data_IF_505593874901
#
_entry.id   IF_505593874901
#
_cell.length_a   1.000
_cell.length_b   1.000
_cell.length_c   1.000
_cell.angle_alpha   90.00
_cell.angle_beta   90.00
_cell.angle_gamma   90.00
#
_symmetry.space_group_name_H-M   'P 1'
#
loop_
_entity.id
_entity.type
_entity.pdbx_description
1 polymer ?
#
# COMPACT_ATOMS: atom_id res chain seq x y z
N UNK A 1 21.99 73.16 -20.87
CA UNK A 1 21.52 72.03 -21.76
C UNK A 1 21.09 70.75 -20.84
N UNK A 2 20.35 69.96 -21.66
CA UNK A 2 18.97 69.77 -21.46
C UNK A 2 18.04 69.02 -20.95
N UNK A 3 16.53 69.49 -20.60
CA UNK A 3 15.76 68.97 -21.58
C UNK A 3 15.87 66.88 -21.89
N UNK A 4 14.40 66.62 -21.33
CA UNK A 4 13.00 66.24 -21.54
C UNK A 4 12.62 65.79 -20.45
N UNK A 5 11.15 66.17 -20.00
CA UNK A 5 10.01 65.54 -19.01
C UNK A 5 9.11 64.16 -20.31
N UNK A 6 9.32 63.50 -19.14
CA UNK A 6 8.26 62.44 -19.88
C UNK A 6 6.88 62.00 -18.81
N UNK A 7 5.97 62.61 -18.91
CA UNK A 7 4.58 62.75 -17.86
C UNK A 7 3.34 61.95 -19.09
N UNK A 8 2.86 60.53 -18.52
CA UNK A 8 2.04 59.86 -18.93
C UNK A 8 0.91 59.36 -18.24
N UNK A 9 -0.04 59.15 -18.84
CA UNK A 9 -1.52 58.76 -18.35
C UNK A 9 -2.41 58.08 -19.55
N UNK A 10 -3.55 57.58 -19.26
CA UNK A 10 -4.67 57.66 -18.20
C UNK A 10 -4.78 56.79 -17.03
N UNK A 11 -6.28 57.00 -16.17
CA UNK A 11 -7.12 56.22 -15.33
C UNK A 11 -8.19 55.16 -16.27
N UNK A 12 -8.23 54.42 -15.81
CA UNK A 12 -9.74 53.76 -15.72
C UNK A 12 -10.22 52.62 -15.59
N UNK A 13 -10.95 52.14 -14.29
CA UNK A 13 -11.37 50.72 -14.13
C UNK A 13 -13.09 50.57 -14.04
N UNK A 14 -12.80 49.26 -14.97
CA UNK A 14 -14.48 48.81 -15.24
C UNK A 14 -14.56 47.32 -15.03
N UNK A 15 -14.97 46.58 -15.12
CA UNK A 15 -16.24 46.60 -14.18
C UNK A 15 -16.75 45.37 -13.84
N UNK A 16 -17.20 45.36 -12.42
CA UNK A 16 -18.19 44.24 -11.88
C UNK A 16 -19.56 43.89 -12.85
N UNK A 17 -20.14 42.75 -13.10
CA UNK A 17 -21.22 42.21 -13.20
C UNK A 17 -21.73 41.27 -12.31
N UNK A 18 -22.58 41.52 -10.99
CA UNK A 18 -23.23 41.15 -10.36
C UNK A 18 -24.59 40.75 -10.61
N UNK A 19 -24.95 39.61 -10.77
CA UNK A 19 -26.17 38.94 -11.08
C UNK A 19 -26.76 38.02 -10.22
N UNK A 20 -28.34 38.39 -9.23
CA UNK A 20 -28.93 37.71 -8.31
C UNK A 20 -29.99 38.86 -8.46
N UNK A 21 -31.47 38.10 -8.25
CA UNK A 21 -32.08 36.82 -7.93
C UNK A 21 -33.43 36.75 -8.49
N UNK A 22 -34.21 36.07 -8.18
CA UNK A 22 -35.79 35.56 -8.57
C UNK A 22 -35.76 34.04 -8.62
N UNK A 23 -36.35 33.19 -7.62
CA UNK A 23 -37.71 33.34 -6.90
C UNK A 23 -38.70 32.12 -7.59
N UNK A 24 -39.27 31.55 -6.80
CA UNK A 24 -39.77 30.32 -7.39
C UNK A 24 -41.90 30.70 -7.38
N UNK A 25 -42.61 30.24 -7.73
CA UNK A 25 -42.80 28.79 -7.13
C UNK A 25 -43.91 27.58 -8.23
N UNK A 26 -44.35 26.73 -7.84
CA UNK A 26 -45.08 26.03 -8.40
C UNK A 26 -44.89 24.41 -7.54
N UNK A 27 -46.36 24.58 -7.22
CA UNK A 27 -46.80 22.97 -6.90
C UNK A 27 -47.56 22.07 -7.97
N UNK A 28 -47.20 20.91 -7.97
CA UNK A 28 -47.96 20.12 -9.04
C UNK A 28 -47.57 18.82 -8.83
N UNK A 29 -48.47 18.18 -7.91
CA UNK A 29 -48.94 16.37 -7.71
C UNK A 29 -49.54 16.20 -9.05
N UNK A 30 -49.22 15.36 -9.85
CA UNK A 30 -49.68 14.48 -11.00
C UNK A 30 -48.73 12.97 -10.86
N UNK A 31 -49.70 11.80 -10.44
CA UNK A 31 -49.16 10.51 -10.39
C UNK A 31 -48.29 9.78 -11.77
N UNK A 32 -46.83 9.84 -11.77
CA UNK A 32 -46.63 8.50 -12.19
C UNK A 32 -47.39 7.43 -13.05
N UNK A 33 -47.49 7.73 -14.40
CA UNK A 33 -48.51 6.74 -14.93
C UNK A 33 -47.00 5.15 -15.00
N UNK A 34 -47.78 4.46 -14.01
CA UNK A 34 -46.41 3.17 -13.95
C UNK A 34 -46.62 2.44 -15.57
N UNK A 35 -45.81 2.52 -15.75
CA UNK A 35 -45.60 1.10 -17.11
C UNK A 35 -45.23 -0.10 -16.64
N UNK A 36 -45.90 -1.07 -17.10
CA UNK A 36 -46.14 -2.24 -16.79
C UNK A 36 -44.44 -3.22 -17.30
N UNK A 37 -43.60 -2.55 -17.14
CA UNK A 37 -42.55 -3.35 -17.16
C UNK A 37 -42.42 -4.66 -16.93
N UNK A 38 -42.09 -5.78 -17.79
CA UNK A 38 -42.04 -7.32 -17.58
C UNK A 38 -41.07 -7.69 -15.81
N UNK A 39 -41.55 -8.01 -15.21
CA UNK A 39 -40.88 -9.06 -14.58
C UNK A 39 -39.78 -10.11 -15.20
N UNK A 40 -38.69 -10.18 -14.61
CA UNK A 40 -38.27 -11.57 -15.43
C UNK A 40 -38.75 -12.30 -14.45
N UNK A 41 -38.83 -13.85 -14.77
CA UNK A 41 -39.76 -15.16 -14.46
C UNK A 41 -38.55 -15.01 -13.45
N UNK A 42 -39.10 -15.23 -11.97
CA UNK A 42 -39.10 -15.83 -10.85
C UNK A 42 -38.55 -17.45 -11.17
N UNK A 43 -37.67 -18.01 -10.74
CA UNK A 43 -37.31 -19.26 -10.87
C UNK A 43 -38.94 -20.21 -9.87
N UNK A 44 -39.19 -21.55 -10.84
CA UNK A 44 -39.88 -22.50 -9.85
C UNK A 44 -39.12 -22.89 -8.63
N UNK A 45 -39.83 -22.87 -7.21
CA UNK A 45 -39.21 -23.64 -6.62
C UNK A 45 -39.46 -25.49 -7.20
N UNK A 46 -38.67 -26.28 -6.96
CA UNK A 46 -38.55 -27.81 -7.51
C UNK A 46 -39.97 -28.18 -6.25
N UNK A 47 -41.33 -29.03 -6.57
CA UNK A 47 -41.82 -29.61 -6.04
C UNK A 47 -41.49 -30.55 -4.40
N UNK A 48 -42.16 -30.85 -4.09
CA UNK A 48 -41.97 -31.37 -2.31
C UNK A 48 -42.74 -32.62 -1.91
N UNK A 49 -41.73 -33.90 -2.87
CA UNK A 49 -41.68 -34.90 -2.58
C UNK A 49 -42.61 -35.54 -1.04
N UNK A 50 -43.48 -36.41 -0.86
CA UNK A 50 -43.87 -36.69 0.55
C UNK A 50 -42.96 -38.02 0.96
N UNK A 51 -42.62 -37.53 2.27
CA UNK A 51 -41.60 -38.13 3.37
C UNK A 51 -42.10 -39.60 3.50
N UNK A 52 -41.54 -40.46 2.75
CA UNK A 52 -41.83 -42.03 3.29
C UNK A 52 -41.52 -42.35 4.63
N UNK A 53 -42.33 -43.08 5.07
CA UNK A 53 -42.12 -43.48 6.68
C UNK A 53 -41.09 -44.10 7.23
N UNK A 54 -40.76 -43.75 8.27
CA UNK A 54 -39.13 -44.12 9.06
C UNK A 54 -39.11 -45.79 9.41
N UNK A 55 -38.30 -46.80 8.84
CA UNK A 55 -37.87 -47.90 9.35
C UNK A 55 -37.43 -47.85 10.69
N UNK A 56 -37.68 -49.11 11.53
CA UNK A 56 -37.03 -48.70 12.55
C UNK A 56 -35.42 -49.54 12.75
N UNK A 57 -35.14 -49.02 14.24
CA UNK A 57 -33.37 -48.32 14.44
C UNK A 57 -32.95 -49.91 14.00
N UNK A 58 -31.87 -49.50 12.87
CA UNK A 58 -30.75 -49.86 13.18
C UNK A 58 -29.61 -49.93 13.95
N UNK A 59 -29.22 -50.50 14.33
CA UNK A 59 -27.90 -50.61 15.52
C UNK A 59 -26.68 -49.84 14.56
N UNK A 60 -26.31 -48.47 15.25
CA UNK A 60 -25.83 -47.55 14.89
C UNK A 60 -24.03 -48.72 14.80
N UNK A 61 -23.22 -48.73 13.50
CA UNK A 61 -22.44 -48.71 13.12
C UNK A 61 -21.38 -48.08 14.31
N UNK A 62 -20.40 -48.41 15.47
CA UNK A 62 -19.50 -47.72 16.53
C UNK A 62 -18.73 -46.55 15.38
N UNK A 63 -18.55 -45.73 16.06
CA UNK A 63 -18.18 -43.90 15.69
C UNK A 63 -16.75 -44.36 15.51
N UNK A 64 -15.91 -43.99 13.93
CA UNK A 64 -14.68 -44.25 13.96
C UNK A 64 -13.92 -43.73 14.60
N UNK A 65 -13.12 -44.92 15.45
CA UNK A 65 -12.37 -44.15 16.56
C UNK A 65 -11.32 -43.27 16.18
N UNK A 66 -10.77 -41.96 16.54
CA UNK A 66 -9.85 -41.06 16.31
C UNK A 66 -8.59 -41.53 14.91
N UNK A 67 -9.21 -40.94 13.90
CA UNK A 67 -8.34 -41.38 12.47
C UNK A 67 -7.02 -41.03 13.12
N UNK A 68 -5.91 -41.33 12.69
CA UNK A 68 -4.59 -39.71 12.91
C UNK A 68 -4.87 -38.82 12.19
N UNK A 69 -5.10 -37.71 13.68
CA UNK A 69 -5.27 -36.35 13.30
C UNK A 69 -4.18 -36.00 11.92
N UNK A 70 -4.35 -34.50 11.54
CA UNK A 70 -4.01 -34.19 10.91
C UNK A 70 -2.46 -34.09 11.35
N UNK A 71 -1.29 -34.32 10.65
CA UNK A 71 0.46 -34.44 11.82
C UNK A 71 0.72 -33.04 11.82
N UNK A 72 0.53 -31.94 11.28
CA UNK A 72 0.39 -30.41 10.99
C UNK A 72 0.25 -30.04 12.51
N UNK A 73 -1.29 -30.57 13.24
CA UNK A 73 -1.63 -30.08 14.55
C UNK A 73 -0.98 -30.49 15.88
N UNK A 74 -0.03 -32.00 15.34
CA UNK A 74 1.19 -32.05 16.96
C UNK A 74 1.97 -31.31 16.50
N UNK A 75 2.56 -30.54 15.30
CA UNK A 75 3.77 -29.47 15.06
C UNK A 75 3.74 -28.22 16.42
N UNK A 76 1.83 -27.67 16.53
CA UNK A 76 1.36 -26.93 17.09
C UNK A 76 1.28 -26.95 18.45
N UNK A 77 1.38 -28.00 19.15
CA UNK A 77 1.07 -28.82 19.84
C UNK A 77 2.44 -29.05 21.42
N UNK A 78 3.43 -28.74 20.69
CA UNK A 78 4.29 -29.36 21.76
C UNK A 78 5.48 -27.99 21.01
N UNK A 79 5.00 -26.83 21.77
CA UNK A 79 5.76 -25.59 21.46
C UNK A 79 5.36 -25.46 22.71
N UNK A 80 6.39 -25.90 23.85
CA UNK A 80 6.20 -25.14 25.42
C UNK A 80 6.84 -24.02 24.88
N UNK A 81 5.88 -22.88 25.63
CA UNK A 81 6.42 -21.36 25.31
C UNK A 81 7.26 -21.10 26.15
N UNK A 82 7.76 -21.63 27.58
CA UNK A 82 8.90 -21.68 28.19
C UNK A 82 10.08 -22.27 27.55
N UNK A 83 10.14 -23.37 26.61
CA UNK A 83 10.91 -23.04 25.58
C UNK A 83 11.64 -21.97 23.94
N UNK A 84 11.97 -21.31 24.59
CA UNK A 84 12.05 -19.66 23.66
C UNK A 84 12.86 -20.27 22.65
N UNK A 85 12.90 -19.55 21.65
CA UNK A 85 13.15 -19.71 20.23
C UNK A 85 14.74 -19.85 19.98
N UNK A 86 14.71 -21.13 19.73
CA UNK A 86 16.40 -21.93 19.28
C UNK A 86 17.06 -20.37 19.01
N UNK A 87 18.32 -20.58 19.41
CA UNK A 87 19.73 -19.08 19.42
C UNK A 87 19.68 -19.46 17.91
N UNK A 88 19.84 -18.59 17.06
CA UNK A 88 20.42 -18.48 15.88
C UNK A 88 22.07 -18.40 16.15
N UNK A 89 22.73 -19.59 15.67
CA UNK A 89 24.09 -20.11 15.70
C UNK A 89 25.18 -19.72 14.44
N UNK A 90 23.85 -18.82 13.18
CA UNK A 90 24.30 -18.33 11.83
C UNK A 90 23.74 -17.30 11.45
N UNK A 91 24.36 -15.90 11.05
CA UNK A 91 23.37 -14.55 10.90
C UNK A 91 22.52 -15.53 9.25
N UNK A 92 21.87 -15.21 8.65
CA UNK A 92 21.27 -15.76 7.39
C UNK A 92 20.56 -14.74 7.11
N UNK A 93 21.25 -13.40 6.46
CA UNK A 93 20.66 -12.16 5.79
C UNK A 93 20.35 -12.43 4.16
N UNK A 94 21.07 -13.83 3.83
CA UNK A 94 20.62 -14.08 2.52
C UNK A 94 19.25 -14.32 2.31
N UNK A 95 18.35 -14.74 3.22
CA UNK A 95 17.11 -15.73 3.46
C UNK A 95 16.12 -14.11 3.33
N UNK A 96 16.31 -13.53 4.68
CA UNK A 96 15.43 -12.37 4.86
C UNK A 96 15.26 -10.76 3.62
N UNK A 97 14.01 -10.55 3.41
CA UNK A 97 14.75 -9.11 2.58
C UNK A 97 15.25 -8.26 3.83
N UNK A 98 16.16 -7.19 3.15
CA UNK A 98 16.94 -6.51 3.61
C UNK A 98 15.95 -5.03 4.16
N UNK A 99 15.17 -4.97 3.86
CA UNK A 99 14.43 -3.75 4.03
C UNK A 99 12.82 -3.90 3.78
N UNK A 100 12.03 -3.29 5.31
CA UNK A 100 10.31 -3.17 4.59
C UNK A 100 10.09 -1.53 4.69
N UNK A 101 8.79 -1.31 4.27
CA UNK A 101 8.34 0.17 4.19
C UNK A 101 6.97 -0.32 4.12
N UNK A 102 6.36 1.41 4.28
CA UNK A 102 4.82 1.17 5.17
C UNK A 102 4.66 2.84 4.40
N UNK A 103 3.99 2.64 3.44
CA UNK A 103 3.51 4.24 2.60
C UNK A 103 1.83 4.19 3.04
N UNK A 104 1.92 5.70 3.62
CA UNK A 104 0.34 5.82 4.11
C UNK A 104 0.05 6.98 3.29
N UNK A 105 -0.88 7.18 2.61
CA UNK A 105 -1.91 7.70 1.58
C UNK A 105 -3.14 7.89 2.18
N UNK A 106 -3.55 9.29 2.51
CA UNK A 106 -5.23 9.74 2.99
C UNK A 106 -5.59 8.91 4.23
N UNK A 107 -4.80 8.22 4.85
CA UNK A 107 -5.46 7.37 5.68
C UNK A 107 -5.44 5.65 5.68
N UNK A 108 -5.00 5.51 4.35
CA UNK A 108 -4.93 4.28 3.94
C UNK A 108 -3.39 3.85 4.11
N UNK A 109 -2.94 2.75 4.33
CA UNK A 109 -1.73 2.40 4.36
C UNK A 109 -1.28 0.93 4.06
N UNK A 110 -0.37 1.20 3.11
CA UNK A 110 0.38 -0.36 2.12
C UNK A 110 1.59 -0.74 2.85
N UNK A 111 1.97 -1.76 2.69
CA UNK A 111 2.96 -2.38 3.30
C UNK A 111 3.74 -2.91 2.38
N UNK A 112 4.92 -3.43 2.51
CA UNK A 112 5.68 -4.61 1.52
C UNK A 112 7.13 -4.40 1.90
N UNK A 113 7.59 -5.92 1.50
CA UNK A 113 9.02 -5.71 1.85
C UNK A 113 10.04 -5.45 0.78
N UNK A 114 11.34 -5.47 -0.15
CA UNK A 114 11.42 -5.22 -0.70
C UNK A 114 12.03 -6.57 -1.74
N UNK A 115 11.48 -6.72 -3.32
CA UNK A 115 11.69 -7.31 -4.28
C UNK A 115 12.77 -8.54 -4.03
N UNK A 116 12.66 -10.01 -3.30
CA UNK A 116 13.90 -10.56 -3.27
C UNK A 116 14.34 -11.15 -4.85
N UNK A 117 13.44 -11.64 -5.19
CA UNK A 117 13.37 -12.22 -6.83
C UNK A 117 14.93 -12.38 -8.01
N UNK A 118 15.19 -12.59 -8.58
CA UNK A 118 15.95 -12.17 -9.42
C UNK A 118 14.59 -11.80 -11.19
N UNK A 119 13.22 -11.93 -11.04
CA UNK A 119 12.73 -11.28 -11.50
C UNK A 119 12.02 -9.42 -11.03
N UNK A 120 12.77 -8.60 -12.15
CA UNK A 120 11.85 -7.43 -11.27
C UNK A 120 10.94 -7.35 -10.94
N UNK A 121 10.09 -6.58 -10.01
CA UNK A 121 8.32 -6.45 -9.85
C UNK A 121 8.07 -5.57 -11.30
N UNK A 122 7.23 -5.62 -11.63
CA UNK A 122 6.09 -4.95 -12.82
C UNK A 122 5.74 -3.44 -12.28
N UNK A 123 6.52 -2.68 -12.57
CA UNK A 123 6.06 -1.29 -12.14
C UNK A 123 5.52 -0.70 -12.56
N UNK A 124 4.45 0.51 -12.14
CA UNK A 124 3.63 1.18 -12.85
C UNK A 124 4.50 2.12 -14.20
N UNK A 125 3.76 2.44 -15.26
CA UNK A 125 4.44 3.21 -16.13
C UNK A 125 5.48 4.49 -15.65
N UNK A 126 4.79 5.35 -15.17
CA UNK A 126 5.31 6.75 -14.64
C UNK A 126 6.33 6.56 -13.53
N UNK A 127 6.70 5.10 -12.72
CA UNK A 127 7.52 4.58 -11.87
C UNK A 127 8.78 4.28 -12.75
N UNK A 128 8.58 3.50 -14.33
CA UNK A 128 9.24 3.05 -15.19
C UNK A 128 10.43 3.98 -15.78
N UNK A 129 9.19 5.17 -16.34
CA UNK A 129 10.05 6.25 -17.30
C UNK A 129 10.56 6.76 -16.57
N UNK A 130 10.57 7.30 -14.72
CA UNK A 130 11.27 8.10 -14.09
C UNK A 130 12.71 7.25 -13.90
N UNK A 131 12.64 6.30 -13.97
CA UNK A 131 14.15 5.37 -13.83
C UNK A 131 14.74 5.48 -14.87
N UNK A 132 14.09 5.32 -15.96
CA UNK A 132 15.09 4.76 -17.48
C UNK A 132 15.38 6.33 -17.67
N UNK A 133 14.52 7.48 -17.12
CA UNK A 133 15.13 8.86 -17.42
C UNK A 133 16.13 9.06 -16.04
N UNK A 134 16.64 8.37 -15.62
CA UNK A 134 17.01 8.75 -14.30
C UNK A 134 18.66 9.25 -14.34
N UNK A 135 19.16 10.47 -14.03
CA UNK A 135 21.01 10.56 -14.35
C UNK A 135 21.62 9.17 -13.78
N UNK A 136 23.03 8.97 -14.23
CA UNK A 136 23.51 8.28 -14.10
C UNK A 136 24.02 8.17 -12.15
N UNK A 137 24.66 9.55 -11.92
CA UNK A 137 24.81 9.53 -10.35
C UNK A 137 23.65 9.48 -9.60
N UNK A 138 22.15 9.42 -10.08
CA UNK A 138 21.02 8.76 -9.14
C UNK A 138 20.93 7.48 -9.24
N UNK A 139 21.58 6.47 -10.23
CA UNK A 139 21.07 5.31 -10.52
C UNK A 139 21.60 4.49 -9.56
N UNK A 140 21.13 3.45 -8.79
CA UNK A 140 21.48 2.24 -7.54
C UNK A 140 21.48 1.32 -8.37
N UNK A 141 22.49 0.01 -8.03
CA UNK A 141 21.98 -0.96 -8.62
C UNK A 141 21.03 -2.10 -8.94
N UNK A 142 20.29 -1.51 -7.65
CA UNK A 142 19.20 -2.43 -7.39
C UNK A 142 17.78 -1.60 -7.83
N UNK A 143 17.84 -0.60 -8.78
CA UNK A 143 16.60 -0.15 -9.19
C UNK A 143 15.03 -0.51 -9.61
N UNK A 144 14.47 -0.53 -8.90
CA UNK A 144 12.79 -0.64 -9.41
C UNK A 144 12.25 -2.07 -7.99
N UNK A 145 13.60 -2.47 -7.67
CA UNK A 145 13.51 -3.60 -6.24
C UNK A 145 13.20 -3.03 -5.04
N UNK A 146 13.43 -2.20 -4.86
CA UNK A 146 13.06 -1.12 -3.43
C UNK A 146 11.68 -1.57 -2.99
N UNK A 147 11.46 -1.43 -1.62
CA UNK A 147 10.21 -1.83 -1.35
C UNK A 147 9.28 -0.34 -1.51
N UNK A 148 9.71 1.07 -1.79
CA UNK A 148 9.19 1.97 -2.20
C UNK A 148 8.34 2.20 -3.70
N UNK A 149 9.65 1.77 -4.51
CA UNK A 149 9.16 1.88 -6.07
C UNK A 149 8.20 0.77 -6.21
N UNK A 150 7.95 -0.61 -5.46
CA UNK A 150 6.63 -0.96 -5.23
C UNK A 150 5.66 -0.98 -4.73
N UNK A 151 5.41 -0.51 -3.77
CA UNK A 151 4.39 0.77 -2.89
C UNK A 151 3.71 1.91 -3.87
N UNK A 152 4.73 2.40 -4.31
CA UNK A 152 4.11 3.66 -5.32
C UNK A 152 3.74 2.91 -6.11
N UNK A 153 4.40 1.94 -7.27
CA UNK A 153 3.54 1.52 -8.43
C UNK A 153 2.44 0.91 -7.97
N UNK A 154 2.42 0.09 -6.74
CA UNK A 154 0.91 -0.54 -6.45
C UNK A 154 -0.40 0.68 -5.99
N UNK A 155 0.40 1.74 -5.49
CA UNK A 155 -0.63 2.76 -5.36
C UNK A 155 -1.03 3.20 -6.48
N UNK A 156 -0.29 3.57 -7.38
CA UNK A 156 -0.45 4.42 -8.77
C UNK A 156 -1.60 3.46 -9.79
N UNK A 157 -1.29 1.74 -9.83
CA UNK A 157 -2.04 1.05 -10.08
C UNK A 157 -3.85 1.11 -9.99
N UNK A 158 -3.72 0.96 -8.60
CA UNK A 158 -4.41 0.86 -7.71
C UNK A 158 -5.76 2.22 -8.10
N UNK A 159 -4.96 3.35 -7.93
CA UNK A 159 -5.52 5.19 -8.72
C UNK A 159 -5.97 4.96 -9.65
N UNK A 160 -5.09 4.58 -10.83
CA UNK A 160 -5.66 4.45 -11.82
C UNK A 160 -6.83 3.48 -12.34
N UNK A 161 -6.82 2.17 -11.58
CA UNK A 161 -7.87 0.91 -11.66
C UNK A 161 -9.40 1.97 -11.39
N UNK A 162 -9.27 2.72 -10.23
CA UNK A 162 -10.42 3.13 -9.41
C UNK A 162 -11.40 4.80 -10.49
N UNK A 163 -10.58 5.12 -11.17
CA UNK A 163 -10.94 6.15 -12.56
C UNK A 163 -12.12 5.83 -13.41
N UNK A 164 -12.96 7.17 -13.68
CA UNK A 164 -14.52 6.47 -14.54
C UNK A 164 -13.85 6.31 -15.84
N UNK A 165 -15.07 5.33 -16.34
CA UNK A 165 -14.44 5.03 -17.75
C UNK A 165 -14.25 5.51 -18.46
N UNK A 166 -14.66 7.38 -18.45
CA UNK A 166 -14.45 7.88 -19.21
C UNK A 166 -12.68 8.47 -19.29
N UNK A 167 -12.56 8.66 -17.85
CA UNK A 167 -10.70 8.94 -17.22
C UNK A 167 -10.26 7.65 -17.76
N UNK A 168 -10.52 6.87 -17.61
CA UNK A 168 -9.20 5.25 -17.60
C UNK A 168 -9.51 5.23 -19.33
N UNK A 169 -9.79 5.95 -20.07
CA UNK A 169 -9.23 5.82 -22.02
C UNK A 169 -7.93 6.41 -22.27
N UNK A 170 -7.55 7.47 -21.19
CA UNK A 170 -6.24 8.08 -21.11
C UNK A 170 -5.21 7.22 -19.92
N UNK A 171 -4.12 6.99 -19.97
CA UNK A 171 -3.41 6.45 -19.13
C UNK A 171 -2.97 7.25 -18.43
N UNK A 172 -2.85 7.26 -16.47
CA UNK A 172 -2.47 8.05 -15.62
C UNK A 172 -1.55 8.90 -16.09
N UNK A 173 -1.79 10.56 -15.90
CA UNK A 173 -0.75 11.22 -16.16
C UNK A 173 -0.15 11.77 -15.00
N UNK A 174 0.92 12.37 -15.31
CA UNK A 174 2.06 12.58 -14.07
C UNK A 174 1.40 13.56 -12.51
N UNK A 175 0.52 14.58 -12.75
CA UNK A 175 -0.29 15.58 -12.59
C UNK A 175 -1.29 14.83 -11.64
N UNK A 176 -1.81 13.36 -12.29
CA UNK A 176 -3.01 13.01 -11.40
C UNK A 176 -1.89 12.35 -10.15
N UNK A 177 -0.91 11.09 -10.95
CA UNK A 177 -0.61 11.32 -9.77
C UNK A 177 0.28 11.28 -8.71
N UNK A 178 0.36 12.97 -8.98
CA UNK A 178 0.79 13.64 -8.12
C UNK A 178 -0.13 13.80 -6.90
N UNK A 179 -1.25 14.27 -7.67
CA UNK A 179 -2.57 14.32 -6.81
C UNK A 179 -3.15 13.06 -6.21
N UNK A 180 -2.94 11.78 -6.72
CA UNK A 180 -2.97 10.85 -6.18
C UNK A 180 -2.61 10.13 -4.46
N UNK A 181 -0.98 11.17 -4.78
CA UNK A 181 -0.38 10.52 -3.61
C UNK A 181 -0.06 12.36 -2.86
N UNK A 182 -1.25 12.93 -2.71
CA UNK A 182 -1.20 14.06 -2.25
C UNK A 182 -1.10 14.10 -0.71
N UNK A 183 -0.08 14.86 -0.06
CA UNK A 183 0.21 14.21 1.76
C UNK A 183 0.18 12.78 1.88
N UNK A 184 1.02 12.23 1.09
CA UNK A 184 1.61 10.71 0.97
C UNK A 184 2.83 10.83 1.73
N UNK A 185 3.10 9.77 3.03
CA UNK A 185 4.01 9.32 3.74
C UNK A 185 4.67 7.85 3.62
N UNK A 186 5.76 7.91 3.73
CA UNK A 186 6.79 6.83 3.46
C UNK A 186 7.69 6.53 4.72
N UNK A 187 7.29 5.02 5.64
CA UNK A 187 8.39 4.98 6.64
C UNK A 187 9.41 3.65 5.75
N UNK A 188 10.55 3.11 5.90
CA UNK A 188 11.34 2.06 5.69
C UNK A 188 12.28 1.66 6.95
N UNK A 189 12.23 0.55 7.00
CA UNK A 189 12.99 -0.34 8.21
C UNK A 189 13.32 -1.31 7.72
N UNK A 190 15.06 -1.91 8.55
CA UNK A 190 15.91 -2.90 8.37
C UNK A 190 15.09 -4.14 8.49
N UNK A 191 15.20 -5.00 7.85
CA UNK A 191 14.73 -6.30 8.68
C UNK A 191 15.73 -7.32 8.59
N UNK A 192 16.29 -7.79 9.27
CA UNK A 192 17.45 -8.74 10.07
C UNK A 192 16.93 -10.06 11.03
N UNK A 193 17.94 -10.75 10.93
CA UNK A 193 17.48 -11.70 12.18
C UNK A 193 17.35 -11.49 13.71
N UNK A 194 16.47 -11.78 14.19
CA UNK A 194 16.01 -11.75 15.81
C UNK A 194 17.42 -11.64 16.01
N UNK A 195 17.36 -10.33 17.24
CA UNK A 195 18.94 -9.88 18.18
C UNK A 195 20.14 -9.41 17.01
N UNK A 196 19.74 -8.82 15.79
CA UNK A 196 20.53 -7.69 15.19
C UNK A 196 19.91 -6.54 15.70
N UNK A 197 20.95 -5.86 16.05
CA UNK A 197 20.49 -4.24 16.66
C UNK A 197 20.18 -3.77 15.63
N UNK A 198 20.48 -3.63 14.35
CA UNK A 198 19.68 -3.25 13.06
C UNK A 198 18.46 -3.33 13.04
N UNK A 199 18.28 -4.26 13.43
CA UNK A 199 16.45 -5.15 13.02
C UNK A 199 15.63 -4.51 13.53
N UNK A 200 14.54 -3.47 13.02
CA UNK A 200 13.57 -2.18 13.13
C UNK A 200 13.95 -1.10 13.13
N UNK A 201 15.50 -0.91 12.82
CA UNK A 201 16.45 0.94 13.01
C UNK A 201 15.82 1.13 11.32
N UNK A 202 15.72 2.57 11.38
CA UNK A 202 15.55 3.02 10.49
C UNK A 202 16.16 2.66 8.76
N UNK A 203 15.62 2.60 7.95
CA UNK A 203 16.34 2.25 6.52
C UNK A 203 16.12 3.73 5.49
N UNK A 204 16.94 4.31 5.10
CA UNK A 204 17.03 5.13 4.50
C UNK A 204 16.64 4.97 3.10
N UNK A 205 15.83 5.78 2.11
CA UNK A 205 15.80 4.96 0.55
C UNK A 205 16.79 5.50 0.07
N UNK A 206 16.96 4.19 -1.15
CA UNK A 206 18.01 4.20 -2.00
C UNK A 206 18.24 5.77 -2.34
N UNK A 207 19.41 5.81 -3.42
CA UNK A 207 19.46 6.95 -4.00
C UNK A 207 18.28 7.18 -5.43
N UNK A 208 17.76 6.54 -6.16
CA UNK A 208 16.82 6.25 -7.09
C UNK A 208 15.77 6.25 -6.14
N UNK A 209 15.13 5.77 -5.16
CA UNK A 209 14.04 6.16 -4.31
C UNK A 209 14.17 7.37 -4.09
N UNK A 210 15.07 8.25 -3.24
CA UNK A 210 15.13 9.36 -3.00
C UNK A 210 14.68 10.66 -3.99
N UNK A 211 15.35 10.34 -5.26
CA UNK A 211 14.57 11.28 -6.24
C UNK A 211 13.32 10.66 -6.62
N UNK A 212 12.49 9.21 -6.63
CA UNK A 212 11.08 8.97 -6.80
C UNK A 212 10.42 9.70 -6.07
N UNK A 213 10.70 9.82 -5.04
CA UNK A 213 9.72 10.05 -3.84
C UNK A 213 9.64 11.35 -3.93
N UNK A 214 10.84 12.71 -3.97
CA UNK A 214 10.68 14.07 -4.53
C UNK A 214 9.90 14.14 -5.59
N UNK A 215 9.82 13.92 -6.87
CA UNK A 215 9.64 13.59 -8.16
C UNK A 215 7.71 13.37 -7.75
N UNK A 216 7.47 12.73 -6.93
CA UNK A 216 5.95 12.35 -6.49
C UNK A 216 5.24 13.18 -5.32
N UNK A 217 6.42 13.64 -4.89
CA UNK A 217 5.44 14.32 -3.32
C UNK A 217 5.88 13.90 -2.33
N UNK A 218 6.07 12.78 -2.16
CA UNK A 218 6.10 11.63 -1.01
C UNK A 218 6.75 12.20 -0.22
N UNK A 219 6.48 12.02 1.62
CA UNK A 219 7.34 12.75 2.54
C UNK A 219 8.08 11.34 2.76
N UNK A 220 9.25 11.64 3.47
CA UNK A 220 9.82 10.56 3.79
C UNK A 220 10.08 10.93 5.55
N UNK A 221 9.56 9.90 6.93
CA UNK A 221 9.50 9.85 7.80
C UNK A 221 10.67 8.96 8.16
N UNK A 222 11.54 9.48 8.90
CA UNK A 222 12.75 9.12 9.38
C UNK A 222 12.34 8.72 11.05
N UNK A 223 11.84 7.56 10.92
CA UNK A 223 11.79 7.08 12.44
C UNK A 223 12.86 7.21 13.30
N UNK A 224 12.52 7.00 14.92
CA UNK A 224 14.04 7.88 15.76
C UNK A 224 14.86 6.27 15.32
N UNK A 225 16.03 6.66 15.20
CA UNK A 225 17.39 5.72 15.33
C UNK A 225 16.96 4.42 16.58
N UNK A 226 17.85 3.07 16.24
CA UNK A 226 17.73 2.31 17.09
C UNK A 226 19.10 3.06 18.10
N UNK A 227 18.48 2.98 19.30
CA UNK A 227 19.49 3.72 20.15
C UNK A 227 20.71 2.55 20.03
N UNK A 228 21.77 2.99 20.30
CA UNK A 228 22.86 2.03 20.58
C UNK A 228 23.24 1.28 21.81
N UNK A 229 23.21 -0.24 21.24
CA UNK A 229 23.29 -0.87 22.50
C UNK A 229 24.79 -1.12 23.09
N UNK A 230 24.74 -0.07 24.07
CA UNK A 230 26.08 0.34 25.00
C UNK A 230 26.52 -1.41 25.86
N UNK A 231 26.81 -2.17 24.67
CA UNK A 231 27.13 -3.86 25.56
C UNK A 231 28.51 -3.65 26.60
N UNK A 232 28.49 -2.92 27.76
CA UNK A 232 29.32 -3.17 28.68
C UNK A 232 29.87 -4.36 28.77
N UNK A 233 31.11 -4.15 28.37
CA UNK A 233 31.69 -5.30 28.56
C UNK A 233 33.50 -5.08 29.08
N UNK A 234 33.72 -4.34 30.09
CA UNK A 234 34.69 -4.08 30.71
C UNK A 234 35.09 -5.64 31.21
N UNK A 235 35.86 -6.63 30.75
CA UNK A 235 36.71 -7.81 30.71
C UNK A 235 38.21 -7.14 31.01
N UNK A 236 39.01 -6.65 31.52
CA UNK A 236 40.43 -6.73 31.91
C UNK A 236 40.93 -8.34 31.95
N UNK A 237 41.91 -8.28 30.51
CA UNK A 237 42.50 -9.45 30.64
C UNK A 237 43.94 -8.85 30.86
N UNK A 238 44.28 -8.82 31.94
CA UNK A 238 45.67 -9.22 31.90
C UNK A 238 46.19 -10.37 32.05
N UNK A 239 47.61 -10.10 31.14
CA UNK A 239 48.22 -11.08 31.12
C UNK A 239 49.57 -11.14 30.39
N UNK A 240 50.72 -11.01 31.54
CA UNK A 240 52.22 -10.79 30.77
C UNK A 240 52.54 -12.32 31.28
N UNK A 241 53.56 -13.02 30.38
CA UNK A 241 54.00 -14.26 30.27
C UNK A 241 54.86 -14.29 28.94
#
# INVERSE_FOLDING_TARGET
>A
MGITEGRGTEAGPTAAVETAPGAAPGRGDTPARRTATTGPARPVPPGRTPTPAAPPPATAPPAPGPGPGDPRLAWGGGTDLATGVPPLRHRRDGILPAVGAALSVRGETLTCTAGKSDQPPTLHPLVQDFFDTLPTGQRERFTGRCPEAILLSRHLTTAEGSRSKRASRKPLSPNEARRSLKHAKITARHIREDGDPRHGSYAPPCRSCTALLAHFGVRVIAGPAAAPDHGSGNGNVTDRG
#
